data_IF_601224231381
#
_entry.id   IF_601224231381
#
_cell.length_a   1.000
_cell.length_b   1.000
_cell.length_c   1.000
_cell.angle_alpha   90.00
_cell.angle_beta   90.00
_cell.angle_gamma   90.00
#
_symmetry.space_group_name_H-M   'P 1'
#
loop_
_entity.id
_entity.type
_entity.pdbx_description
1 polymer ?
#
# COMPACT_ATOMS: atom_id res chain seq x y z
N UNK A 1 15.09 -69.89 -24.58
CA UNK A 1 15.84 -69.56 -24.22
C UNK A 1 15.82 -68.66 -23.12
N UNK A 2 15.06 -69.00 -21.71
CA UNK A 2 16.14 -69.78 -20.95
C UNK A 2 17.18 -68.80 -20.04
N UNK A 3 16.91 -67.90 -19.12
CA UNK A 3 17.83 -68.07 -18.01
C UNK A 3 17.13 -67.14 -17.17
N UNK A 4 16.50 -66.67 -16.09
CA UNK A 4 16.89 -67.85 -14.74
C UNK A 4 18.20 -66.63 -13.62
N UNK A 5 17.77 -65.87 -13.01
CA UNK A 5 18.77 -65.19 -11.64
C UNK A 5 17.97 -64.51 -11.51
N UNK A 6 16.94 -64.43 -10.13
CA UNK A 6 17.31 -64.86 -8.48
C UNK A 6 18.39 -64.23 -8.08
N UNK A 7 17.93 -63.74 -6.84
CA UNK A 7 18.86 -63.16 -5.77
C UNK A 7 18.03 -61.76 -5.07
N UNK A 8 17.00 -61.76 -4.14
CA UNK A 8 17.53 -61.76 -2.58
C UNK A 8 18.06 -60.19 -2.07
N UNK A 9 17.41 -59.88 -1.09
CA UNK A 9 17.56 -59.27 -0.02
C UNK A 9 17.04 -58.23 0.32
N UNK A 10 15.96 -58.70 1.16
CA UNK A 10 14.98 -57.32 1.81
C UNK A 10 16.42 -56.60 3.43
N UNK A 11 16.61 -55.67 3.25
CA UNK A 11 17.32 -55.05 4.41
C UNK A 11 16.43 -54.80 5.50
N UNK A 12 16.78 -56.07 6.54
CA UNK A 12 16.44 -55.87 7.65
C UNK A 12 17.10 -55.24 8.43
N UNK A 13 16.51 -53.90 8.98
CA UNK A 13 17.51 -52.98 10.15
C UNK A 13 17.03 -53.75 11.16
N UNK A 14 18.37 -53.98 11.81
CA UNK A 14 18.44 -54.56 13.11
C UNK A 14 18.31 -53.90 14.46
N UNK A 15 17.38 -53.95 14.70
CA UNK A 15 17.18 -53.81 16.41
C UNK A 15 18.39 -53.51 16.81
N UNK A 16 18.61 -52.34 17.69
CA UNK A 16 20.08 -51.92 18.79
C UNK A 16 18.99 -51.21 19.73
N UNK A 17 18.41 -52.21 20.77
CA UNK A 17 18.16 -51.60 21.88
C UNK A 17 19.45 -51.68 22.64
N UNK A 18 19.46 -50.36 23.06
CA UNK A 18 20.49 -50.40 24.10
C UNK A 18 19.79 -49.33 25.10
N UNK A 19 19.49 -49.49 26.32
CA UNK A 19 18.66 -49.02 27.38
C UNK A 19 19.68 -48.59 28.07
N UNK A 20 19.54 -46.94 28.19
CA UNK A 20 20.51 -46.00 29.24
C UNK A 20 18.95 -44.64 29.78
N UNK A 21 19.37 -46.09 31.04
CA UNK A 21 18.73 -45.03 32.38
C UNK A 21 18.15 -43.69 32.27
N UNK A 22 17.06 -43.27 32.49
CA UNK A 22 16.19 -42.11 33.12
C UNK A 22 17.07 -41.34 34.54
N UNK A 23 18.06 -40.49 33.89
CA UNK A 23 17.82 -39.88 34.59
C UNK A 23 17.56 -37.83 34.87
N UNK A 24 16.47 -37.80 35.84
CA UNK A 24 15.88 -36.44 35.53
C UNK A 24 17.21 -35.34 35.50
N UNK A 25 17.26 -34.96 34.46
CA UNK A 25 17.78 -33.59 34.76
C UNK A 25 16.64 -32.61 34.15
N UNK A 26 16.61 -31.98 35.46
CA UNK A 26 15.81 -30.83 35.95
C UNK A 26 16.23 -29.89 34.73
N UNK A 27 15.89 -29.19 33.73
CA UNK A 27 16.65 -28.20 32.97
C UNK A 27 16.18 -27.29 34.17
N UNK A 28 17.07 -26.24 34.83
CA UNK A 28 17.11 -25.02 35.31
C UNK A 28 17.05 -24.43 34.62
N UNK A 29 15.85 -23.69 33.96
CA UNK A 29 15.37 -22.64 32.93
C UNK A 29 15.65 -21.09 33.52
N UNK A 30 16.95 -21.19 34.17
CA UNK A 30 17.29 -19.63 34.59
C UNK A 30 18.70 -19.29 33.85
N UNK A 31 18.81 -19.84 32.83
CA UNK A 31 19.68 -19.05 32.25
C UNK A 31 18.74 -18.10 31.53
N UNK A 32 18.85 -16.83 31.74
CA UNK A 32 18.67 -15.69 31.24
C UNK A 32 19.65 -15.38 29.86
N UNK A 33 19.12 -15.92 28.66
CA UNK A 33 19.30 -15.27 27.68
C UNK A 33 19.18 -13.87 27.60
N UNK A 34 19.91 -13.18 27.95
CA UNK A 34 19.82 -11.40 27.19
C UNK A 34 20.18 -11.84 25.66
N UNK A 35 19.41 -12.26 24.91
CA UNK A 35 19.39 -12.18 23.83
C UNK A 35 18.81 -10.24 23.07
N UNK A 36 19.67 -9.91 23.56
CA UNK A 36 19.64 -8.06 23.47
C UNK A 36 19.82 -8.19 21.96
N UNK A 37 18.84 -8.41 21.04
CA UNK A 37 18.58 -7.99 19.89
C UNK A 37 19.09 -6.99 19.82
N UNK A 38 20.62 -6.58 18.68
CA UNK A 38 21.35 -5.49 18.42
C UNK A 38 20.11 -4.50 18.57
N UNK A 39 19.55 -3.52 19.26
CA UNK A 39 18.83 -2.43 18.87
C UNK A 39 19.09 -2.34 17.79
N UNK A 40 17.80 -2.43 16.41
CA UNK A 40 18.28 -1.65 15.83
C UNK A 40 17.78 -0.42 15.49
N UNK A 41 18.58 0.15 14.74
CA UNK A 41 18.71 1.73 15.26
C UNK A 41 17.25 2.27 14.86
N UNK A 42 16.58 3.14 15.47
CA UNK A 42 15.38 3.60 15.91
C UNK A 42 15.29 4.50 14.62
N UNK A 43 15.58 3.91 13.07
CA UNK A 43 15.08 4.80 11.71
C UNK A 43 13.95 5.04 11.64
N UNK A 44 13.27 6.57 11.74
CA UNK A 44 12.23 6.91 11.91
C UNK A 44 11.31 6.08 10.90
N UNK A 45 9.97 5.45 10.96
CA UNK A 45 9.38 4.70 9.17
C UNK A 45 9.31 5.92 8.37
N UNK A 46 9.49 7.17 8.47
CA UNK A 46 9.91 8.15 7.64
C UNK A 46 11.05 8.14 7.23
N UNK A 47 12.24 7.76 7.78
CA UNK A 47 13.37 8.38 7.25
C UNK A 47 13.59 6.53 6.50
N UNK A 48 13.03 5.55 6.88
CA UNK A 48 13.26 4.60 5.69
C UNK A 48 12.37 4.69 4.22
N UNK A 49 11.32 5.31 4.58
CA UNK A 49 10.65 5.75 3.13
C UNK A 49 11.09 7.07 2.86
N UNK A 50 12.30 7.64 2.73
CA UNK A 50 13.04 8.74 2.81
C UNK A 50 13.95 7.93 1.49
N UNK A 51 14.91 6.91 2.76
CA UNK A 51 15.80 6.43 2.40
C UNK A 51 15.82 5.56 1.01
N UNK A 52 14.34 4.98 1.02
CA UNK A 52 13.60 3.59 -0.09
C UNK A 52 12.82 5.02 -1.51
N UNK A 53 12.42 5.97 -1.27
CA UNK A 53 12.08 6.36 -2.22
C UNK A 53 12.00 8.21 -2.38
N UNK A 54 12.95 8.69 -1.45
CA UNK A 54 13.79 10.23 -1.92
C UNK A 54 12.96 10.97 -0.87
N UNK A 55 14.05 12.33 -0.53
CA UNK A 55 13.52 13.20 0.56
C UNK A 55 12.01 13.76 -0.36
N UNK A 56 11.37 14.87 0.53
CA UNK A 56 10.27 15.88 -0.55
C UNK A 56 11.38 16.74 -1.21
N UNK A 57 10.89 17.25 -2.58
CA UNK A 57 11.39 17.92 -3.30
C UNK A 57 11.28 19.19 -3.00
N UNK A 58 12.90 19.94 -2.62
CA UNK A 58 12.63 21.59 -2.28
C UNK A 58 11.63 22.41 -3.91
N UNK A 59 10.82 23.35 -2.98
CA UNK A 59 10.12 24.01 -3.98
C UNK A 59 11.17 24.46 -5.05
N UNK A 60 12.38 25.16 -4.66
CA UNK A 60 13.07 25.46 -5.96
C UNK A 60 13.40 24.43 -7.19
N UNK A 61 12.94 23.38 -6.91
CA UNK A 61 13.62 22.22 -7.73
C UNK A 61 12.34 21.84 -8.59
N UNK A 62 10.91 21.91 -7.87
CA UNK A 62 9.80 21.35 -8.47
C UNK A 62 9.66 21.09 -9.44
N UNK A 63 9.38 22.57 -10.36
CA UNK A 63 9.30 22.64 -11.97
C UNK A 63 10.33 21.27 -12.96
N UNK A 64 11.19 21.20 -12.09
CA UNK A 64 12.08 19.55 -13.10
C UNK A 64 11.58 18.49 -13.19
N UNK A 65 10.62 18.36 -11.95
CA UNK A 65 9.51 17.02 -11.78
C UNK A 65 8.28 17.22 -12.41
N UNK A 66 7.75 18.40 -12.51
CA UNK A 66 6.68 18.54 -13.25
C UNK A 66 6.69 17.90 -15.12
N UNK A 67 5.37 17.52 -15.22
CA UNK A 67 4.99 17.48 -16.55
C UNK A 67 4.94 18.95 -17.22
N UNK A 68 4.54 19.37 -18.43
CA UNK A 68 4.40 20.70 -18.49
C UNK A 68 3.09 21.26 -18.96
N UNK A 69 2.09 19.81 -19.16
CA UNK A 69 0.72 19.80 -19.67
C UNK A 69 0.03 19.99 -18.59
N UNK A 70 -0.52 21.50 -18.66
CA UNK A 70 -2.01 21.23 -18.04
C UNK A 70 -2.99 20.67 -18.25
N UNK A 71 -4.05 20.06 -17.13
CA UNK A 71 -4.70 18.89 -17.32
C UNK A 71 -6.03 19.57 -16.39
N UNK A 72 -7.31 19.41 -16.83
CA UNK A 72 -8.29 19.37 -15.53
C UNK A 72 -8.81 17.62 -15.50
N UNK A 73 -8.89 17.23 -14.55
CA UNK A 73 -9.18 15.99 -14.39
C UNK A 73 -10.66 16.13 -13.00
N UNK A 74 -11.35 15.53 -13.69
CA UNK A 74 -12.88 14.74 -13.09
C UNK A 74 -12.00 13.37 -12.17
N UNK A 75 -12.23 13.28 -10.63
CA UNK A 75 -11.56 12.48 -9.86
C UNK A 75 -12.73 11.58 -9.14
N UNK A 76 -12.83 10.36 -8.94
CA UNK A 76 -13.92 9.73 -7.85
C UNK A 76 -12.88 9.15 -6.47
N UNK A 77 -13.34 9.59 -5.51
CA UNK A 77 -12.30 8.55 -4.74
C UNK A 77 -12.99 7.24 -4.16
N UNK A 78 -11.84 6.19 -4.20
CA UNK A 78 -12.49 4.76 -4.17
C UNK A 78 -11.68 4.57 -2.35
N UNK A 79 -12.78 4.11 -1.70
CA UNK A 79 -12.49 3.64 -0.37
C UNK A 79 -12.01 1.97 -1.08
N UNK A 80 -10.53 1.47 -0.47
CA UNK A 80 -9.91 0.59 -0.69
C UNK A 80 -9.72 -0.09 0.68
N UNK A 81 -9.82 -1.78 0.79
CA UNK A 81 -9.46 -2.18 1.96
C UNK A 81 -8.08 -2.28 1.91
N UNK A 82 -7.34 -1.58 1.15
CA UNK A 82 -5.82 -1.47 1.18
C UNK A 82 -4.96 0.06 1.50
N UNK A 83 -4.08 0.73 1.96
CA UNK A 83 -3.44 1.57 1.96
C UNK A 83 -3.05 1.38 0.66
N UNK A 84 -3.92 2.34 -0.50
CA UNK A 84 -3.61 2.08 -2.11
C UNK A 84 -4.05 3.74 -2.35
N UNK A 85 -3.29 4.46 -3.24
CA UNK A 85 -3.89 5.46 -4.09
C UNK A 85 -5.14 5.60 -4.18
N UNK A 86 -5.89 6.82 -3.69
CA UNK A 86 -7.49 6.53 -3.26
C UNK A 86 -8.01 7.11 -4.64
N UNK A 87 -7.41 7.97 -5.51
CA UNK A 87 -7.86 8.45 -6.65
C UNK A 87 -8.07 7.99 -7.86
N UNK A 88 -9.22 7.80 -8.49
CA UNK A 88 -9.43 7.60 -10.17
C UNK A 88 -10.16 8.74 -11.10
N UNK A 89 -9.86 8.40 -11.99
CA UNK A 89 -10.65 9.11 -13.18
C UNK A 89 -11.87 9.27 -13.06
N UNK A 90 -12.64 10.13 -13.35
CA UNK A 90 -13.86 8.69 -13.88
C UNK A 90 -14.14 8.03 -14.90
N UNK A 91 -13.41 8.82 -15.65
CA UNK A 91 -13.40 7.74 -16.99
C UNK A 91 -13.35 6.50 -16.93
N UNK A 92 -11.90 6.07 -16.10
CA UNK A 92 -11.40 4.92 -15.99
C UNK A 92 -12.12 4.13 -14.42
N UNK A 93 -13.02 4.51 -14.24
CA UNK A 93 -13.76 3.55 -13.20
C UNK A 93 -14.73 2.74 -12.79
N UNK A 94 -14.98 2.37 -14.42
CA UNK A 94 -15.21 1.19 -14.53
C UNK A 94 -14.07 -0.19 -14.60
N UNK A 95 -13.03 0.61 -15.13
CA UNK A 95 -12.03 -0.32 -14.87
C UNK A 95 -11.62 -0.85 -13.37
N UNK A 96 -11.37 -0.16 -12.73
CA UNK A 96 -11.45 -0.61 -10.85
C UNK A 96 -12.15 -1.27 -10.49
N UNK A 97 -13.35 -1.57 -11.05
CA UNK A 97 -14.24 -2.62 -10.28
C UNK A 97 -14.45 -4.15 -11.25
N UNK A 98 -14.32 -4.07 -12.75
CA UNK A 98 -14.15 -4.80 -12.93
C UNK A 98 -12.83 -5.93 -13.13
N UNK A 99 -11.84 -5.43 -12.84
CA UNK A 99 -10.49 -5.99 -12.55
C UNK A 99 -10.64 -6.41 -10.69
N UNK A 100 -9.86 -7.41 -10.88
CA UNK A 100 -9.90 -8.16 -9.41
C UNK A 100 -8.07 -7.40 -9.01
N UNK A 101 -7.65 -6.63 -9.79
CA UNK A 101 -6.06 -5.98 -9.38
C UNK A 101 -6.02 -4.98 -10.85
N UNK A 102 -6.54 -3.50 -10.78
CA UNK A 102 -6.70 -2.81 -11.56
C UNK A 102 -5.20 -2.44 -11.48
N UNK A 103 -4.72 -2.27 -12.91
CA UNK A 103 -3.10 -1.74 -13.01
C UNK A 103 -2.73 -0.29 -12.45
N UNK A 104 -1.58 0.09 -12.23
CA UNK A 104 -1.17 0.41 -10.94
C UNK A 104 -1.16 2.13 -12.07
N UNK A 105 -1.47 2.42 -13.02
CA UNK A 105 -1.78 3.61 -13.79
C UNK A 105 -3.24 4.14 -13.52
N UNK A 106 -4.03 3.73 -13.26
CA UNK A 106 -5.35 3.99 -13.35
C UNK A 106 -5.46 4.65 -11.45
N UNK A 107 -5.03 4.53 -10.32
CA UNK A 107 -4.99 5.44 -9.24
C UNK A 107 -3.93 6.16 -9.43
N UNK A 108 -3.94 6.94 -8.41
CA UNK A 108 -3.03 8.06 -8.06
C UNK A 108 -3.46 8.88 -6.85
N UNK A 109 -2.69 9.70 -6.78
CA UNK A 109 -2.71 10.48 -5.28
C UNK A 109 -3.10 11.85 -5.88
N UNK A 110 -3.28 13.18 -5.22
CA UNK A 110 -3.49 14.49 -5.66
C UNK A 110 -2.82 14.97 -4.66
N UNK A 111 -2.29 16.35 -4.60
CA UNK A 111 -1.39 17.16 -3.93
C UNK A 111 -1.81 18.67 -4.14
N UNK A 112 -2.34 19.50 -3.15
CA UNK A 112 -2.20 21.08 -3.15
C UNK A 112 -1.16 21.61 -3.65
N UNK A 113 -1.04 22.52 -4.17
CA UNK A 113 -0.13 23.26 -4.55
C UNK A 113 0.31 24.25 -3.38
N UNK A 114 -0.53 24.31 -2.47
CA UNK A 114 -0.78 25.24 -1.14
C UNK A 114 -1.85 24.93 -0.03
N UNK A 115 -1.86 25.34 1.09
CA UNK A 115 -2.27 24.98 1.67
C UNK A 115 -4.26 25.41 1.87
N UNK A 116 -4.25 26.49 1.22
CA UNK A 116 -5.91 27.36 1.10
C UNK A 116 -6.96 26.91 -0.45
N UNK A 117 -6.01 25.89 -1.25
CA UNK A 117 -6.60 25.63 -1.86
C UNK A 117 -7.38 23.69 -1.73
N UNK A 118 -6.93 23.04 -0.77
CA UNK A 118 -6.60 22.17 -0.42
C UNK A 118 -8.46 22.10 -0.15
N UNK A 119 -8.74 20.29 -1.00
CA UNK A 119 -10.00 19.68 -0.53
C UNK A 119 -10.04 19.19 0.43
N UNK A 120 -11.53 19.50 1.33
CA UNK A 120 -11.93 18.99 2.18
C UNK A 120 -12.28 17.54 2.20
N UNK A 121 -11.36 16.44 2.50
CA UNK A 121 -11.35 14.85 2.43
C UNK A 121 -12.50 14.27 3.12
N UNK A 122 -13.52 14.77 4.04
CA UNK A 122 -14.84 14.22 4.75
C UNK A 122 -15.62 14.42 3.68
N UNK A 123 -15.54 15.26 2.81
CA UNK A 123 -16.67 14.67 1.57
C UNK A 123 -16.57 13.62 0.82
N UNK A 124 -15.87 13.39 0.74
CA UNK A 124 -15.12 11.97 -0.22
C UNK A 124 -15.34 11.21 0.87
N UNK A 125 -16.27 10.04 0.17
CA UNK A 125 -16.55 8.84 0.74
C UNK A 125 -17.26 7.88 0.26
N UNK A 126 -16.90 6.11 0.94
CA UNK A 126 -17.55 5.19 -0.37
C UNK A 126 -19.25 4.92 -0.99
N UNK A 127 -19.81 6.60 0.05
CA UNK A 127 -21.01 6.95 -0.69
C UNK A 127 -20.96 7.72 -2.18
N UNK A 128 -19.93 8.11 -2.48
CA UNK A 128 -19.59 8.76 -3.56
C UNK A 128 -20.48 10.16 -4.10
N UNK A 129 -20.63 10.85 -3.02
CA UNK A 129 -21.91 11.42 -2.86
C UNK A 129 -21.12 12.81 -3.73
N UNK A 130 -19.66 13.22 -3.67
CA UNK A 130 -19.34 13.73 -4.06
C UNK A 130 -18.01 13.41 -5.36
N UNK A 131 -17.65 14.21 -6.22
CA UNK A 131 -16.69 14.09 -6.89
C UNK A 131 -15.47 15.45 -7.00
N UNK A 132 -14.30 15.52 -7.08
CA UNK A 132 -13.70 16.54 -6.98
C UNK A 132 -13.19 16.63 -8.84
N UNK A 133 -13.28 18.37 -8.97
CA UNK A 133 -13.02 18.64 -10.11
C UNK A 133 -11.87 19.35 -9.99
N UNK A 134 -9.83 19.03 -10.46
CA UNK A 134 -8.81 19.60 -10.05
C UNK A 134 -8.31 20.13 -11.82
N UNK A 135 -7.82 21.40 -11.25
CA UNK A 135 -6.83 21.67 -12.44
C UNK A 135 -5.29 21.73 -11.80
N UNK A 136 -4.67 21.40 -12.68
CA UNK A 136 -3.20 21.16 -12.22
C UNK A 136 -2.07 20.26 -13.54
N UNK A 137 -0.65 19.41 -12.55
CA UNK A 137 0.29 18.94 -14.08
C UNK A 137 0.29 17.80 -13.23
N UNK A 138 0.75 16.61 -13.97
CA UNK A 138 1.18 15.71 -13.44
C UNK A 138 2.70 15.92 -12.89
N UNK A 139 3.29 15.03 -11.57
CA UNK A 139 5.03 14.27 -11.31
C UNK A 139 5.13 13.79 -12.91
N UNK A 140 6.01 13.88 -13.25
CA UNK A 140 7.17 13.18 -14.38
C UNK A 140 7.20 11.57 -13.64
N UNK A 141 7.63 11.64 -12.39
CA UNK A 141 7.50 10.06 -12.11
C UNK A 141 6.79 9.42 -11.03
N UNK A 142 6.42 8.60 -11.03
CA UNK A 142 5.76 7.61 -9.10
C UNK A 142 6.53 8.05 -8.36
N UNK A 143 5.63 8.72 -7.02
CA UNK A 143 6.18 9.48 -6.02
C UNK A 143 4.84 9.52 -4.84
N UNK A 144 5.89 9.86 -3.82
CA UNK A 144 4.58 10.07 -2.44
C UNK A 144 4.19 11.86 -2.53
N UNK A 145 3.15 11.88 -2.31
CA UNK A 145 2.32 13.38 -2.19
C UNK A 145 3.30 13.99 -1.32
N UNK A 146 3.56 15.35 -1.06
CA UNK A 146 3.81 15.74 -0.07
C UNK A 146 3.60 15.59 1.41
N UNK A 147 2.28 16.05 1.56
CA UNK A 147 1.39 16.46 2.21
C UNK A 147 1.02 14.71 3.04
N UNK A 148 1.24 13.75 2.21
CA UNK A 148 1.11 12.60 2.79
C UNK A 148 2.15 11.80 4.07
N UNK A 149 3.16 13.19 3.93
CA UNK A 149 4.42 12.31 4.94
C UNK A 149 4.21 13.30 5.86
N UNK A 150 2.77 14.15 6.02
CA UNK A 150 2.76 15.33 6.78
C UNK A 150 1.32 14.53 7.71
N UNK A 151 0.71 13.25 7.24
CA UNK A 151 -0.17 13.48 7.67
C UNK A 151 -1.01 11.71 8.43
N UNK A 152 -0.26 10.84 8.41
CA UNK A 152 -0.75 9.53 8.36
C UNK A 152 0.20 8.83 8.93
N UNK A 153 -0.31 8.32 10.29
CA UNK A 153 0.50 7.85 11.77
C UNK A 153 0.52 6.36 11.69
N UNK A 154 -1.05 5.76 10.62
CA UNK A 154 -0.97 4.44 10.94
C UNK A 154 -1.25 3.26 9.66
N UNK A 155 -0.33 2.48 9.60
CA UNK A 155 -0.12 1.24 8.36
C UNK A 155 0.51 1.87 7.64
N UNK A 156 1.43 0.97 6.73
CA UNK A 156 2.83 1.14 5.92
C UNK A 156 2.06 1.64 4.78
N UNK A 157 2.58 2.78 4.11
CA UNK A 157 2.73 3.47 2.63
C UNK A 157 2.19 2.59 2.24
N UNK A 158 1.04 2.85 1.01
CA UNK A 158 1.21 2.48 0.01
C UNK A 158 2.35 2.72 -1.17
N UNK A 159 2.60 1.94 -2.04
CA UNK A 159 3.95 2.21 -2.90
C UNK A 159 4.00 3.67 -3.10
N UNK A 160 5.20 4.00 -3.99
CA UNK A 160 5.19 5.19 -4.90
C UNK A 160 4.14 4.91 -6.28
N UNK A 161 3.07 6.00 -6.44
CA UNK A 161 2.28 5.85 -7.34
C UNK A 161 2.41 7.37 -8.10
N UNK A 162 1.48 7.62 -9.25
CA UNK A 162 1.04 9.19 -10.42
C UNK A 162 0.71 10.11 -8.83
N UNK A 163 1.19 11.26 -8.99
CA UNK A 163 0.80 12.62 -8.35
C UNK A 163 0.28 13.75 -9.36
N UNK A 164 -0.74 13.80 -8.83
CA UNK A 164 -1.61 15.21 -9.67
C UNK A 164 -1.33 16.33 -8.41
N UNK A 165 -0.45 17.14 -9.21
CA UNK A 165 -0.19 18.38 -8.07
C UNK A 165 -1.76 19.54 -8.91
N UNK A 166 -2.27 19.95 -7.68
CA UNK A 166 -3.49 20.87 -8.39
C UNK A 166 -3.04 22.41 -7.97
N UNK A 167 -3.62 23.13 -8.82
CA UNK A 167 -3.55 24.75 -8.24
C UNK A 167 -5.24 25.22 -8.11
N UNK A 168 -6.18 24.68 -9.06
CA UNK A 168 -7.30 24.75 -8.58
C UNK A 168 -8.19 23.01 -8.34
N UNK A 169 -9.12 23.37 -7.08
CA UNK A 169 -9.93 22.34 -6.98
C UNK A 169 -11.09 22.60 -6.32
N UNK A 170 -12.18 21.90 -6.48
CA UNK A 170 -13.58 22.11 -5.85
C UNK A 170 -13.94 20.91 -5.80
N UNK A 171 -14.64 20.16 -4.79
CA UNK A 171 -15.89 19.21 -4.52
C UNK A 171 -17.15 19.20 -5.12
N UNK A 172 -17.65 18.59 -5.89
CA UNK A 172 -18.97 19.02 -6.59
C UNK A 172 -19.41 17.55 -6.43
N UNK A 173 -21.02 17.85 -6.02
CA UNK A 173 -21.73 17.15 -5.73
C UNK A 173 -22.56 16.19 -6.49
N UNK A 174 -22.63 14.77 -6.35
CA UNK A 174 -23.56 14.77 -7.72
C UNK A 174 -24.81 14.46 -7.70
N UNK A 175 -25.61 14.91 -8.68
CA UNK A 175 -27.09 14.95 -8.66
C UNK A 175 -27.62 13.43 -8.37
N UNK A 176 -28.65 13.44 -8.01
CA UNK A 176 -29.78 12.19 -7.57
C UNK A 176 -29.51 11.03 -6.83
N UNK A 177 -28.55 11.86 -5.66
CA UNK A 177 -27.92 10.80 -4.81
C UNK A 177 -28.71 10.89 -3.55
N UNK A 178 -29.71 12.24 -3.18
CA UNK A 178 -30.88 11.92 -2.06
C UNK A 178 -31.94 11.22 -2.09
N UNK A 179 -32.48 10.69 -2.96
CA UNK A 179 -33.97 10.07 -3.76
C UNK A 179 -33.51 9.13 -3.11
N UNK A 180 -32.54 7.62 -3.21
CA UNK A 180 -32.23 6.97 -2.19
C UNK A 180 -32.70 6.56 -1.13
N UNK A 181 -33.79 6.47 -0.75
CA UNK A 181 -34.34 6.40 0.25
C UNK A 181 -34.29 4.61 0.52
N UNK A 182 -33.19 4.53 1.59
CA UNK A 182 -33.68 2.69 1.80
C UNK A 182 -35.08 2.71 2.47
N UNK A 183 -36.12 2.00 1.88
CA UNK A 183 -37.39 1.50 1.80
C UNK A 183 -36.72 0.56 3.20
N UNK A 184 -37.09 0.67 4.42
CA UNK A 184 -37.01 -0.28 5.41
C UNK A 184 -38.24 -1.04 5.47
N UNK A 185 -37.81 -2.36 4.69
CA UNK A 185 -39.04 -3.28 4.81
C UNK A 185 -39.41 -4.06 6.54
#
# INVERSE_FOLDING_TARGET
MIKLLSFLIPITLLFNCVGSTSTNQTVDTTSIINDSLPKRPKVSYYDSLFQLYGQPIPDSLLANYLEKDTLELKLDYIVWGCPCPPWVEQSKRSAVYQQKSPKDDVRLYIEATRPSIRLDLSKFNAAGKYYAVVKGVFYKEKRFPKEVLDQWNEEPFPYPAKVFRYFEAKAVRRAGLDTLRIKKD
#
